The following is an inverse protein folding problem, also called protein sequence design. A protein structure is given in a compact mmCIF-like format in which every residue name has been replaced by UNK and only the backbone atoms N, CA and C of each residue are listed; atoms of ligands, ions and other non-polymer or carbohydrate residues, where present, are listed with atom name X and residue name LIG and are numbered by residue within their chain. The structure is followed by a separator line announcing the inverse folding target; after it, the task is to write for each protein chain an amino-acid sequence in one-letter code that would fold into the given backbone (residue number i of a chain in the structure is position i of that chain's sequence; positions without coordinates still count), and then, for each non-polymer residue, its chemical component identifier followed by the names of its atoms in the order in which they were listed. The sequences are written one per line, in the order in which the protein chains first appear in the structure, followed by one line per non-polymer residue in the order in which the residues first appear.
data_IF_210063855780
#
_entry.id   IF_210063855780
#
_cell.length_a   1.000
_cell.length_b   1.000
_cell.length_c   1.000
_cell.angle_alpha   90.00
_cell.angle_beta   90.00
_cell.angle_gamma   90.00
#
_symmetry.space_group_name_H-M   'P 1'
#
loop_
_entity.id
_entity.type
_entity.pdbx_description
1 polymer ?
#
# COMPACT_ATOMS: atom_id res chain seq x y z
N UNK A 1 -1.23 -9.90 39.14
CA UNK A 1 -1.99 -8.83 37.59
C UNK A 1 -0.65 -7.87 37.86
N UNK A 2 -0.10 -7.94 36.19
CA UNK A 2 1.01 -6.85 35.83
C UNK A 2 1.97 -6.69 34.80
N UNK A 3 1.93 -8.44 34.84
CA UNK A 3 3.29 -9.27 33.52
C UNK A 3 2.42 -8.46 32.39
N UNK A 4 1.33 -9.00 32.17
CA UNK A 4 0.42 -9.21 30.76
C UNK A 4 -0.03 -7.73 30.18
N UNK A 5 -0.29 -6.63 31.12
CA UNK A 5 -0.46 -5.56 30.55
C UNK A 5 0.42 -4.75 30.01
N UNK A 6 1.71 -4.67 30.83
CA UNK A 6 3.13 -4.31 29.97
C UNK A 6 3.34 -4.83 29.20
N UNK A 7 2.73 -6.06 28.94
CA UNK A 7 3.78 -6.82 27.52
C UNK A 7 2.50 -6.69 26.43
N UNK A 8 1.93 -6.21 26.54
CA UNK A 8 0.66 -5.76 25.79
C UNK A 8 0.85 -4.14 25.43
N UNK A 9 0.92 -3.67 26.49
CA UNK A 9 1.20 -2.12 25.63
C UNK A 9 3.10 -2.04 25.52
N UNK A 10 3.56 -3.38 25.51
CA UNK A 10 5.11 -3.13 24.64
C UNK A 10 4.58 -3.47 22.98
N UNK A 11 4.03 -4.35 23.40
CA UNK A 11 2.95 -4.93 21.53
C UNK A 11 3.01 -3.39 20.83
N UNK A 12 1.76 -2.73 21.55
CA UNK A 12 1.43 -1.57 20.85
C UNK A 12 2.50 -0.95 20.32
N UNK A 13 2.98 -0.47 21.34
CA UNK A 13 4.41 0.41 20.65
C UNK A 13 5.28 0.15 20.09
N UNK A 14 6.04 -1.19 19.78
CA UNK A 14 6.48 -1.29 18.95
C UNK A 14 5.66 -1.67 17.24
N UNK A 15 5.01 -2.33 17.91
CA UNK A 15 3.54 -1.92 16.29
C UNK A 15 3.68 -0.48 15.68
N UNK A 16 3.31 0.42 16.91
CA UNK A 16 3.35 1.74 16.21
C UNK A 16 4.34 1.68 15.83
N UNK A 17 5.51 1.61 16.17
CA UNK A 17 6.82 2.22 15.77
C UNK A 17 7.30 1.70 14.90
N UNK A 18 7.47 0.37 14.35
CA UNK A 18 7.72 -0.47 13.27
C UNK A 18 6.58 0.10 12.20
N UNK A 19 5.29 0.60 12.21
CA UNK A 19 4.57 1.39 11.48
C UNK A 19 4.77 2.64 11.10
N UNK A 20 5.31 3.42 11.96
CA UNK A 20 5.95 4.18 11.75
C UNK A 20 7.33 4.66 11.04
N UNK A 21 8.08 3.86 10.92
CA UNK A 21 9.58 3.45 10.09
C UNK A 21 8.95 3.08 8.74
N UNK A 22 8.27 2.28 8.61
CA UNK A 22 7.65 1.31 7.60
C UNK A 22 6.80 2.86 6.83
N UNK A 23 5.87 3.67 6.89
CA UNK A 23 5.81 4.37 5.68
C UNK A 23 6.63 5.76 5.58
N UNK A 24 7.36 6.18 6.61
CA UNK A 24 8.84 7.04 6.55
C UNK A 24 9.68 6.70 5.31
N UNK A 25 9.77 4.65 5.30
CA UNK A 25 10.73 4.38 4.37
C UNK A 25 9.98 4.77 3.32
N UNK A 26 8.50 4.27 3.24
CA UNK A 26 7.75 3.83 1.55
C UNK A 26 7.69 5.21 1.15
N UNK A 27 7.64 6.30 2.06
CA UNK A 27 7.71 8.30 1.77
C UNK A 27 8.83 8.56 0.86
N UNK A 28 10.03 7.64 1.52
CA UNK A 28 11.52 7.76 0.91
C UNK A 28 11.82 7.69 -0.50
N UNK A 29 10.73 5.68 -0.47
CA UNK A 29 11.25 5.07 -1.88
C UNK A 29 10.10 6.20 -2.81
N UNK A 30 8.95 6.54 -2.47
CA UNK A 30 8.04 7.33 -3.31
C UNK A 30 8.85 8.26 -4.05
N UNK A 31 9.44 9.01 -3.24
CA UNK A 31 10.44 10.05 -3.59
C UNK A 31 11.75 9.82 -4.38
N UNK A 32 12.02 8.94 -4.27
CA UNK A 32 13.29 7.97 -4.83
C UNK A 32 12.54 7.86 -6.21
N UNK A 33 11.30 7.16 -6.32
CA UNK A 33 10.75 6.83 -7.67
C UNK A 33 10.21 8.37 -8.62
N UNK A 34 10.15 9.49 -8.03
CA UNK A 34 9.57 10.65 -7.98
C UNK A 34 8.25 10.17 -8.39
N UNK A 35 7.42 9.57 -7.70
CA UNK A 35 6.15 9.09 -7.58
C UNK A 35 5.22 9.36 -6.13
N UNK A 36 4.13 9.80 -6.21
CA UNK A 36 3.13 10.09 -5.73
C UNK A 36 3.16 8.60 -4.18
N UNK A 37 3.62 9.23 -3.03
CA UNK A 37 3.09 7.88 -2.32
C UNK A 37 1.84 7.00 -2.36
N UNK A 38 0.65 7.61 -3.01
CA UNK A 38 -0.23 6.56 -3.10
C UNK A 38 0.18 5.73 -4.00
N UNK A 39 0.78 5.63 -5.36
CA UNK A 39 1.28 5.05 -6.38
C UNK A 39 2.24 3.76 -5.39
N UNK A 40 2.67 3.71 -4.16
CA UNK A 40 3.43 2.65 -3.39
C UNK A 40 2.93 2.16 -2.63
N UNK A 41 3.10 0.91 -2.39
CA UNK A 41 2.36 -0.18 -1.59
C UNK A 41 2.87 -0.35 -0.38
N UNK A 42 3.17 0.24 0.58
CA UNK A 42 3.76 -0.16 2.34
C UNK A 42 3.77 -1.40 2.54
N UNK A 43 2.50 -2.28 2.15
CA UNK A 43 2.81 -3.36 2.24
C UNK A 43 4.04 -4.89 1.32
N UNK A 44 4.23 -3.97 0.27
CA UNK A 44 5.22 -4.98 -0.31
C UNK A 44 5.98 -3.96 0.32
N UNK A 45 6.74 -2.98 0.68
CA UNK A 45 7.73 -2.23 1.07
C UNK A 45 8.27 -2.99 2.42
N UNK A 46 6.94 -3.74 3.28
CA UNK A 46 7.41 -4.38 4.07
C UNK A 46 7.90 -5.54 3.92
N UNK A 47 7.35 -6.41 2.83
CA UNK A 47 7.51 -7.89 2.46
C UNK A 47 8.97 -7.66 1.71
N UNK A 48 9.19 -6.57 1.19
CA UNK A 48 10.89 -6.37 0.95
C UNK A 48 11.82 -6.39 1.49
N UNK A 49 11.67 -5.91 2.84
CA UNK A 49 12.68 -5.71 3.60
C UNK A 49 13.55 -7.14 4.03
N UNK A 50 12.82 -8.67 3.43
CA UNK A 50 13.89 -9.80 3.98
C UNK A 50 14.97 -9.57 2.54
N UNK A 51 14.48 -9.19 1.32
CA UNK A 51 15.64 -8.99 0.45
C UNK A 51 16.33 -7.58 0.61
N UNK A 52 15.75 -6.54 1.22
CA UNK A 52 16.98 -5.42 1.65
C UNK A 52 17.92 -6.20 2.72
N UNK A 53 17.37 -6.99 3.63
CA UNK A 53 18.55 -7.57 4.40
C UNK A 53 19.13 -8.61 4.23
N UNK A 54 18.71 -8.96 3.05
CA UNK A 54 20.21 -9.83 2.51
C UNK A 54 20.93 -9.18 1.53
N UNK A 55 20.87 -8.14 0.87
CA UNK A 55 21.21 -6.98 0.25
C UNK A 55 22.43 -6.62 1.21
N UNK A 56 21.98 -6.22 2.45
CA UNK A 56 22.60 -5.16 3.39
C UNK A 56 23.77 -6.29 3.84
N UNK A 57 23.63 -7.93 4.10
CA UNK A 57 24.73 -8.60 4.96
C UNK A 57 25.48 -9.12 3.78
N UNK A 58 25.24 -8.78 2.21
CA UNK A 58 26.38 -9.04 1.71
C UNK A 58 27.19 -7.84 1.47
N UNK A 59 26.46 -6.81 0.93
CA UNK A 59 27.13 -5.51 1.34
C UNK A 59 26.49 -4.01 1.94
N UNK A 60 27.14 -4.48 3.21
CA UNK A 60 26.79 -3.16 4.22
C UNK A 60 26.80 -1.70 3.79
N UNK A 61 26.94 -1.05 2.81
CA UNK A 61 26.86 -0.13 2.16
C UNK A 61 26.20 0.15 1.32
N UNK A 62 25.02 -0.79 1.13
CA UNK A 62 23.74 -1.49 0.40
C UNK A 62 22.98 0.08 0.98
N UNK A 63 22.34 1.04 0.36
CA UNK A 63 21.27 2.03 0.76
C UNK A 63 20.16 1.24 0.39
N UNK A 64 19.26 1.19 1.46
CA UNK A 64 17.77 0.67 1.45
C UNK A 64 16.67 1.33 0.62
N UNK A 65 16.83 2.39 0.54
CA UNK A 65 16.27 3.02 0.00
C UNK A 65 16.01 3.07 -1.56
N UNK A 66 17.23 3.09 -2.34
CA UNK A 66 17.60 3.12 -3.80
C UNK A 66 17.48 1.49 -4.10
N UNK A 67 17.67 0.39 -3.28
CA UNK A 67 17.93 -0.80 -3.48
C UNK A 67 15.99 -1.54 -3.71
N UNK A 68 15.31 -0.68 -2.79
CA UNK A 68 13.87 -0.41 -3.30
C UNK A 68 13.31 0.07 -4.51
N UNK A 69 14.11 0.80 -4.75
CA UNK A 69 13.09 1.98 -5.81
C UNK A 69 13.72 1.20 -6.94
N UNK A 70 15.14 0.71 -7.08
CA UNK A 70 15.79 0.27 -8.45
C UNK A 70 15.01 -1.34 -8.86
N UNK A 71 14.49 -2.13 -7.77
CA UNK A 71 13.82 -2.87 -8.18
C UNK A 71 11.95 -3.02 -7.39
N UNK A 72 11.59 -2.04 -7.54
CA UNK A 72 10.43 -1.06 -7.22
C UNK A 72 9.14 -2.07 -8.19
N UNK A 73 9.48 -2.68 -9.40
CA UNK A 73 8.63 -3.20 -10.14
C UNK A 73 8.68 -4.80 -10.05
N UNK A 74 9.72 -5.46 -9.82
CA UNK A 74 9.80 -7.03 -9.45
C UNK A 74 9.68 -7.37 -8.17
N UNK A 75 9.72 -6.38 -7.13
CA UNK A 75 9.14 -6.17 -5.97
C UNK A 75 7.72 -6.15 -5.76
N UNK A 76 7.01 -6.02 -6.88
CA UNK A 76 5.70 -5.57 -7.16
C UNK A 76 5.28 -4.33 -6.16
N UNK A 77 6.17 -3.34 -5.81
CA UNK A 77 6.03 -2.20 -4.81
C UNK A 77 5.12 -1.14 -5.74
N UNK A 78 5.68 -0.63 -6.41
CA UNK A 78 4.51 0.11 -7.44
C UNK A 78 2.91 -0.70 -7.56
N UNK A 79 2.00 0.42 -7.53
CA UNK A 79 0.69 -0.39 -7.61
C UNK A 79 0.45 -0.55 -9.12
N UNK A 80 -0.22 -1.35 -9.24
CA UNK A 80 -1.32 -0.50 -10.89
C UNK A 80 -2.41 0.07 -10.87
N UNK A 81 -1.93 0.81 -11.97
CA UNK A 81 -3.52 1.75 -12.03
C UNK A 81 -4.73 1.26 -12.60
N UNK A 82 -5.49 1.59 -11.84
CA UNK A 82 -7.24 0.74 -11.66
C UNK A 82 -7.92 1.19 -13.09
N UNK A 83 -8.17 0.49 -14.05
CA UNK A 83 -8.60 0.77 -15.56
C UNK A 83 -9.68 1.66 -15.11
N UNK A 84 -9.76 2.68 -15.52
CA UNK A 84 -11.37 3.73 -15.33
C UNK A 84 -12.62 2.70 -15.16
N UNK A 85 -13.44 3.31 -14.14
CA UNK A 85 -15.00 2.82 -14.07
C UNK A 85 -15.40 2.37 -15.53
N UNK A 86 -15.78 1.69 -16.17
CA UNK A 86 -16.65 1.74 -17.63
C UNK A 86 -18.31 2.34 -16.90
N UNK A 87 -18.22 3.59 -17.93
CA UNK A 87 -19.36 4.10 -17.94
C UNK A 87 -20.65 3.31 -17.37
N UNK A 88 -21.51 3.24 -16.81
CA UNK A 88 -22.54 2.19 -16.39
C UNK A 88 -23.54 2.20 -17.99
N UNK A 89 -24.03 0.98 -18.02
CA UNK A 89 -24.76 1.63 -19.44
C UNK A 89 -26.40 2.40 -18.91
N UNK A 90 -26.31 2.93 -20.40
CA UNK A 90 -27.53 3.69 -19.61
C UNK A 90 -28.93 3.27 -19.23
N UNK A 91 -29.32 3.85 -18.28
CA UNK A 91 -30.54 3.43 -17.49
C UNK A 91 -31.58 3.15 -18.58
N UNK A 92 -32.53 1.95 -18.83
CA UNK A 92 -33.50 2.35 -19.65
C UNK A 92 -34.38 3.02 -19.55
N UNK A 93 -35.43 3.24 -20.09
CA UNK A 93 -36.73 4.22 -20.05
C UNK A 93 -37.36 3.47 -18.62
N UNK A 94 -37.87 4.50 -17.73
CA UNK A 94 -38.90 3.59 -16.84
C UNK A 94 -40.27 4.30 -17.77
N UNK A 95 -41.13 1.93 -17.67
CA UNK A 95 -42.29 2.47 -18.29
C UNK A 95 -43.28 3.45 -17.31
N UNK A 96 -43.32 4.37 -18.46
CA UNK A 96 -44.65 5.52 -17.88
C UNK A 96 -45.84 4.83 -17.31
N UNK A 97 -46.23 4.56 -15.83
CA UNK A 97 -47.76 4.08 -15.18
C UNK A 97 -48.64 4.31 -15.85
N UNK A 98 -48.50 5.89 -17.01
CA UNK A 98 -49.86 5.84 -18.37
C UNK A 98 -50.24 4.77 -19.06
N UNK A 99 -49.82 4.07 -19.04
CA UNK A 99 -50.15 2.25 -19.58
C UNK A 99 -50.95 2.05 -18.86
N UNK A 100 -51.28 2.13 -17.71
CA UNK A 100 -52.61 1.06 -16.73
C UNK A 100 -53.43 1.64 -16.32
N UNK A 101 -53.78 2.90 -17.34
CA UNK A 101 -54.87 3.21 -16.76
C UNK A 101 -56.18 3.39 -18.58
N UNK A 102 -56.64 2.46 -18.20
CA UNK A 102 -57.41 2.02 -19.91
C UNK A 102 -58.70 2.44 -19.08
N UNK A 103 -60.01 2.62 -19.90
CA UNK A 103 -61.02 3.84 -19.42
C UNK A 103 -62.27 2.54 -18.81
#
# INVERSE_FOLDING_TARGET
YGGAENAVTMQLWATWLLYAVLIDLTDAVAEALARPFADVSPEMVYRSLYFVTHAVTQDPTTDPVRYLAEHARDLGILKRPRKAPQKPPPIPPSPSLTNYIIP
#
